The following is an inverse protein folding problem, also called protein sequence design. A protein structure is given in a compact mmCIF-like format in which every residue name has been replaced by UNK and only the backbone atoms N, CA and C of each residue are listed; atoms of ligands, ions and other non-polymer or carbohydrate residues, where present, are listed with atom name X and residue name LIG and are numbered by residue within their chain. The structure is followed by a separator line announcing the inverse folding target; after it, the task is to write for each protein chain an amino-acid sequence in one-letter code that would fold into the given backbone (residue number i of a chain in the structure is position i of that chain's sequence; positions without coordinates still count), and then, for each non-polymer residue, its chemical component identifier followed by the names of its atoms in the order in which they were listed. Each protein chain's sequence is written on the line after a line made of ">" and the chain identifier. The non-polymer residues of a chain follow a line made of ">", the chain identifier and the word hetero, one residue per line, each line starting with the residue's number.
data_IF_901642135375
#
_entry.id   IF_901642135375
#
_cell.length_a   1.000
_cell.length_b   1.000
_cell.length_c   1.000
_cell.angle_alpha   90.00
_cell.angle_beta   90.00
_cell.angle_gamma   90.00
#
_symmetry.space_group_name_H-M   'P 1'
#
loop_
_entity.id
_entity.type
_entity.pdbx_description
1 polymer ?
#
# COMPACT_ATOMS: atom_id res chain seq x y z
N UNK A 1 24.76 -22.63 -13.46
CA UNK A 1 25.24 -21.08 -14.22
C UNK A 1 25.20 -20.16 -13.34
N UNK A 2 26.97 -19.63 -13.14
CA UNK A 2 26.83 -18.71 -11.68
C UNK A 2 25.94 -17.67 -11.23
N UNK A 3 25.27 -17.32 -10.22
CA UNK A 3 24.32 -16.82 -9.96
C UNK A 3 24.80 -15.46 -9.24
N UNK A 4 26.26 -14.88 -9.18
CA UNK A 4 26.76 -14.54 -8.76
C UNK A 4 27.58 -13.59 -9.11
N UNK A 5 28.21 -13.49 -10.46
CA UNK A 5 28.70 -12.66 -11.27
C UNK A 5 28.69 -11.52 -11.71
N UNK A 6 27.62 -11.16 -11.47
CA UNK A 6 26.78 -9.19 -11.34
C UNK A 6 26.31 -8.69 -10.56
N UNK A 7 26.54 -9.42 -9.66
CA UNK A 7 25.43 -8.71 -8.50
C UNK A 7 25.36 -7.06 -8.30
N UNK A 8 26.78 -6.48 -9.04
CA UNK A 8 26.56 -5.01 -8.66
C UNK A 8 25.44 -4.26 -9.66
N UNK A 9 25.90 -4.89 -10.69
CA UNK A 9 25.00 -4.23 -12.16
C UNK A 9 23.60 -4.52 -11.98
N UNK A 10 23.34 -6.30 -11.34
CA UNK A 10 21.79 -6.30 -11.17
C UNK A 10 21.09 -5.32 -10.05
N UNK A 11 21.98 -5.03 -9.12
CA UNK A 11 21.67 -3.99 -7.87
C UNK A 11 21.65 -2.46 -8.27
N UNK A 12 22.14 -2.18 -9.43
CA UNK A 12 22.13 -0.75 -9.85
C UNK A 12 20.87 -0.90 -11.19
N UNK A 13 20.69 -2.05 -11.86
CA UNK A 13 19.28 -2.03 -12.75
C UNK A 13 18.17 -2.00 -11.79
N UNK A 14 18.16 -2.53 -10.97
CA UNK A 14 17.28 -2.67 -9.92
C UNK A 14 17.26 -1.27 -9.45
N UNK A 15 18.05 -0.22 -9.07
CA UNK A 15 18.15 0.69 -8.39
C UNK A 15 17.33 1.59 -9.51
N UNK A 16 17.69 1.51 -10.72
CA UNK A 16 17.32 2.62 -11.94
C UNK A 16 15.89 1.86 -12.47
N UNK A 17 15.54 0.54 -12.41
CA UNK A 17 14.16 0.02 -12.54
C UNK A 17 13.12 0.75 -11.61
N UNK A 18 13.53 1.07 -10.46
CA UNK A 18 12.66 1.87 -9.33
C UNK A 18 12.70 2.78 -9.52
N UNK A 19 13.85 3.45 -9.60
CA UNK A 19 13.82 4.95 -10.57
C UNK A 19 13.23 5.59 -11.27
N UNK A 20 13.20 4.72 -12.67
CA UNK A 20 12.58 5.16 -13.53
C UNK A 20 11.01 4.53 -13.62
N UNK A 21 10.58 4.21 -12.40
CA UNK A 21 8.93 3.37 -12.26
C UNK A 21 8.53 4.30 -11.65
N UNK A 22 8.82 4.93 -10.28
CA UNK A 22 8.62 5.97 -9.32
C UNK A 22 8.35 7.60 -10.20
N UNK A 23 9.19 7.39 -11.07
CA UNK A 23 8.94 8.57 -12.26
C UNK A 23 8.23 8.19 -13.28
N UNK A 24 7.46 7.43 -13.57
CA UNK A 24 6.43 6.86 -14.59
C UNK A 24 5.26 6.94 -13.55
N UNK A 25 4.95 6.38 -12.58
CA UNK A 25 3.52 5.75 -12.27
C UNK A 25 2.98 6.99 -11.50
N UNK A 26 3.52 7.85 -11.63
CA UNK A 26 3.05 9.50 -11.10
C UNK A 26 1.63 9.25 -11.15
N UNK A 27 1.23 10.22 -9.88
CA UNK A 27 -0.26 9.63 -9.52
C UNK A 27 -0.65 10.97 -10.09
N UNK A 28 0.01 12.36 -10.38
CA UNK A 28 -0.95 13.45 -11.21
C UNK A 28 -0.25 13.90 -11.90
N UNK A 29 1.29 13.34 -12.62
CA UNK A 29 1.89 13.73 -14.07
C UNK A 29 3.11 14.94 -13.16
N UNK A 30 2.88 15.20 -12.08
CA UNK A 30 4.42 16.45 -11.33
C UNK A 30 5.30 15.71 -10.43
N UNK A 31 6.40 15.37 -11.49
CA UNK A 31 7.84 14.49 -11.24
C UNK A 31 8.68 15.31 -9.74
N UNK A 32 8.31 16.59 -9.45
CA UNK A 32 8.83 17.62 -8.73
C UNK A 32 8.07 17.75 -7.35
N UNK A 33 7.58 16.70 -6.84
CA UNK A 33 6.71 17.21 -5.90
C UNK A 33 6.59 16.68 -4.34
N UNK A 34 6.89 15.47 -4.61
CA UNK A 34 6.75 14.11 -2.94
C UNK A 34 7.97 14.91 -2.24
N UNK A 35 7.65 15.65 -1.37
CA UNK A 35 8.14 16.00 -0.45
C UNK A 35 8.76 14.91 0.33
N UNK A 36 9.78 14.36 0.93
CA UNK A 36 10.10 13.49 1.80
C UNK A 36 9.17 13.64 3.31
N UNK A 37 8.47 13.08 3.99
CA UNK A 37 7.95 13.15 5.04
C UNK A 37 8.92 13.53 5.89
N UNK A 38 8.66 14.66 6.45
CA UNK A 38 9.16 15.72 6.89
C UNK A 38 8.83 14.79 8.26
N UNK A 39 9.55 14.16 9.16
CA UNK A 39 9.98 13.67 10.56
C UNK A 39 10.20 14.15 11.74
N UNK A 40 9.53 14.64 12.83
CA UNK A 40 10.74 15.03 13.89
C UNK A 40 11.55 13.77 14.41
N UNK A 41 12.07 14.30 15.30
CA UNK A 41 13.45 13.07 16.16
C UNK A 41 12.09 12.13 17.38
N UNK A 42 12.35 10.80 16.96
CA UNK A 42 11.33 9.81 17.86
C UNK A 42 11.65 10.48 19.40
N UNK A 43 9.95 10.27 19.56
CA UNK A 43 10.05 10.35 21.17
C UNK A 43 9.47 9.43 21.99
N UNK A 44 9.99 8.75 22.92
CA UNK A 44 9.66 7.23 23.39
C UNK A 44 9.33 6.17 23.17
N UNK A 45 8.71 5.29 23.38
CA UNK A 45 9.19 3.72 23.07
C UNK A 45 8.37 3.38 21.57
N UNK A 46 9.17 2.82 21.01
CA UNK A 46 8.52 1.76 19.79
C UNK A 46 7.03 1.60 19.86
N UNK A 47 6.20 1.82 19.08
CA UNK A 47 4.57 1.26 19.59
C UNK A 47 4.31 0.80 18.12
N UNK A 48 3.88 -0.39 18.21
CA UNK A 48 2.57 -1.00 16.89
C UNK A 48 1.46 -0.04 16.90
N UNK A 49 1.03 0.60 15.68
CA UNK A 49 -0.23 1.29 15.73
C UNK A 49 -0.84 0.75 14.46
N UNK A 50 -2.37 0.76 14.04
CA UNK A 50 -2.66 0.50 13.16
C UNK A 50 -4.40 0.88 12.61
N UNK A 51 -4.79 1.11 12.02
CA UNK A 51 -5.49 1.83 11.47
C UNK A 51 -6.86 1.52 10.08
N UNK A 52 -7.78 1.54 10.04
CA UNK A 52 -8.27 0.94 8.89
C UNK A 52 -8.57 2.20 7.85
N UNK A 53 -8.92 2.09 6.51
CA UNK A 53 -9.34 2.69 5.30
C UNK A 53 -10.61 2.09 4.98
N UNK A 54 -11.76 2.29 5.04
CA UNK A 54 -13.15 1.67 4.42
C UNK A 54 -13.22 1.76 2.82
N UNK A 55 -12.85 0.89 1.58
CA UNK A 55 -13.23 1.53 0.32
C UNK A 55 -14.39 0.95 -0.11
N UNK A 56 -15.22 2.17 -1.02
CA UNK A 56 -16.69 2.70 -1.03
C UNK A 56 -16.95 1.29 -2.51
N UNK A 57 -17.32 0.34 -2.33
CA UNK A 57 -17.71 -0.53 -3.07
C UNK A 57 -18.88 -0.54 -3.58
N UNK A 58 -19.38 -0.29 -2.32
CA UNK A 58 -20.91 -0.22 -3.09
C UNK A 58 -21.17 1.26 -3.65
N UNK A 59 -21.06 2.18 -3.79
CA UNK A 59 -21.03 2.90 -4.57
C UNK A 59 -20.40 3.05 -6.04
N UNK A 60 -19.09 2.23 -5.52
CA UNK A 60 -18.29 2.25 -7.29
C UNK A 60 -18.12 0.42 -7.33
N UNK A 61 -19.50 -0.02 -7.82
CA UNK A 61 -19.73 -1.76 -7.75
C UNK A 61 -18.24 -2.59 -8.74
N UNK A 62 -18.93 -1.54 -9.91
CA UNK A 62 -17.32 -1.85 -11.05
C UNK A 62 -16.13 -1.36 -11.07
N UNK A 63 -15.63 -0.62 -10.22
CA UNK A 63 -14.46 -0.16 -9.88
C UNK A 63 -13.37 -1.52 -9.05
N UNK A 64 -12.38 -1.63 -9.53
CA UNK A 64 -11.17 -2.90 -8.73
C UNK A 64 -10.42 -1.64 -8.37
N UNK A 65 -11.44 -1.32 -6.85
CA UNK A 65 -10.01 -0.99 -5.85
C UNK A 65 -8.88 -1.78 -5.58
N UNK A 66 -9.13 -3.32 -5.12
CA UNK A 66 -8.06 -3.82 -5.14
C UNK A 66 -6.79 -4.11 -6.06
N UNK A 67 -7.07 -4.36 -6.85
CA UNK A 67 -6.15 -4.38 -8.02
C UNK A 67 -5.42 -2.99 -8.44
N UNK A 68 -5.93 -1.90 -8.34
CA UNK A 68 -5.45 -0.29 -8.52
C UNK A 68 -4.73 -0.61 -7.14
N UNK A 69 -4.71 -0.55 -5.84
CA UNK A 69 -4.19 -0.87 -4.67
C UNK A 69 -2.60 -1.19 -4.78
N UNK A 70 -2.81 -2.72 -5.12
CA UNK A 70 -1.68 -3.61 -5.33
C UNK A 70 -1.26 -2.85 -6.35
N UNK A 71 -1.63 -2.98 -7.63
CA UNK A 71 -0.49 -2.88 -9.27
C UNK A 71 -0.57 -3.91 -9.67
N UNK A 72 0.47 -3.96 -10.66
CA UNK A 72 1.40 -4.83 -11.00
C UNK A 72 2.17 -5.99 -10.17
N UNK A 73 1.87 -6.80 -10.05
CA UNK A 73 3.22 -7.85 -9.38
C UNK A 73 3.28 -7.23 -7.84
N UNK A 74 2.12 -6.39 -6.82
CA UNK A 74 2.00 -5.92 -6.04
C UNK A 74 2.99 -4.78 -6.10
N UNK A 75 3.65 -4.48 -6.68
CA UNK A 75 4.96 -3.12 -6.80
C UNK A 75 3.85 -1.83 -6.32
N UNK A 76 2.69 -1.07 -6.82
CA UNK A 76 2.18 -0.30 -5.94
C UNK A 76 2.10 0.05 -4.75
N UNK A 77 1.76 -1.00 -3.90
CA UNK A 77 1.39 -1.13 -2.46
C UNK A 77 3.09 -1.61 -2.25
N UNK A 78 4.14 -1.95 -2.71
CA UNK A 78 5.24 -2.09 -2.03
C UNK A 78 5.79 -0.63 -2.33
N UNK A 79 5.60 0.14 -3.23
CA UNK A 79 6.30 1.59 -2.97
C UNK A 79 5.59 2.73 -2.02
N UNK A 80 4.00 2.25 -2.20
CA UNK A 80 3.40 2.89 -0.91
C UNK A 80 3.98 2.69 0.85
N UNK A 81 4.19 1.23 0.61
CA UNK A 81 4.71 1.05 1.84
C UNK A 81 5.80 1.48 2.44
N UNK A 82 6.40 1.88 1.50
CA UNK A 82 8.05 2.33 1.86
C UNK A 82 8.15 3.45 1.44
N UNK A 83 7.12 4.46 0.92
CA UNK A 83 7.01 5.65 1.19
C UNK A 83 6.56 6.45 2.11
N UNK A 84 5.30 5.69 2.57
CA UNK A 84 4.59 5.75 3.70
C UNK A 84 5.67 5.50 5.30
N UNK A 85 6.42 5.23 5.26
CA UNK A 85 7.14 3.80 6.11
C UNK A 85 5.81 3.05 7.62
N UNK A 86 5.51 2.33 6.36
CA UNK A 86 3.76 1.45 7.05
C UNK A 86 3.79 0.37 5.89
N UNK A 87 3.04 -0.74 6.73
CA UNK A 87 2.55 -1.80 6.27
C UNK A 87 1.02 -1.40 6.28
N UNK A 88 0.69 -2.22 4.22
CA UNK A 88 -0.69 -2.53 3.83
C UNK A 88 -0.99 -3.66 3.66
N UNK A 89 -2.19 -3.92 4.30
CA UNK A 89 -3.12 -5.09 3.98
C UNK A 89 -4.22 -5.03 3.64
N UNK A 90 -4.23 -4.89 2.08
CA UNK A 90 -6.03 -5.55 1.62
C UNK A 90 -6.68 -6.27 2.44
N UNK A 91 -7.93 -6.39 3.22
CA UNK A 91 -8.72 -7.39 4.27
C UNK A 91 -10.52 -6.75 3.77
N UNK A 92 -10.74 -7.35 4.51
CA UNK A 92 -11.98 -7.92 4.31
C UNK A 92 -13.08 -8.39 3.22
N UNK A 93 -14.26 -8.19 2.37
CA UNK A 93 -14.79 -9.38 1.88
C UNK A 93 -14.67 -8.66 0.65
N UNK A 94 -14.24 -9.81 -0.07
CA UNK A 94 -14.33 -9.24 -1.49
C UNK A 94 -12.27 -8.66 -2.03
N UNK A 95 -11.48 -9.07 -1.07
CA UNK A 95 -10.25 -8.75 -1.02
C UNK A 95 -9.26 -10.02 -1.41
N UNK A 96 -9.85 -11.17 -2.11
CA UNK A 96 -9.53 -12.29 -2.57
C UNK A 96 -9.71 -12.42 -4.14
N UNK A 97 -8.78 -12.55 -5.30
CA UNK A 97 -9.32 -12.51 -6.07
C UNK A 97 -10.81 -13.98 -6.85
N UNK A 98 -10.22 -15.27 -5.83
CA UNK A 98 -11.41 -15.95 -6.25
C UNK A 98 -12.24 -16.07 -4.94
N UNK A 99 -13.77 -15.86 -5.28
CA UNK A 99 -14.77 -15.60 -4.37
C UNK A 99 -15.28 -16.86 -4.06
N UNK A 100 -14.87 -18.28 -4.92
CA UNK A 100 -15.37 -19.33 -4.81
C UNK A 100 -14.38 -19.97 -3.44
N UNK A 101 -13.12 -19.72 -3.17
CA UNK A 101 -12.40 -19.70 -2.26
C UNK A 101 -12.00 -19.01 -0.84
N UNK A 102 -12.45 -17.44 -1.31
CA UNK A 102 -13.09 -16.70 -0.11
C UNK A 102 -14.05 -17.06 1.18
N UNK A 103 -15.09 -18.05 -0.05
CA UNK A 103 -16.50 -17.94 0.91
C UNK A 103 -15.77 -19.66 1.44
N UNK A 104 -14.77 -20.30 1.48
CA UNK A 104 -14.65 -21.44 2.09
C UNK A 104 -13.75 -20.98 3.29
N UNK A 105 -12.74 -19.68 3.36
CA UNK A 105 -11.78 -19.43 4.25
C UNK A 105 -12.86 -18.72 5.41
N UNK A 106 -14.08 -17.93 4.74
CA UNK A 106 -14.62 -17.19 5.78
C UNK A 106 -14.97 -18.05 7.14
N UNK A 107 -14.09 -17.69 8.19
CA UNK A 107 -14.54 -18.19 9.99
C UNK A 107 -13.17 -19.10 9.99
N UNK A 108 -12.52 -19.08 9.24
CA UNK A 108 -11.29 -19.85 9.48
C UNK A 108 -10.31 -18.85 10.59
N UNK A 109 -9.31 -19.85 11.36
CA UNK A 109 -8.15 -18.79 12.16
C UNK A 109 -7.75 -17.90 10.66
N UNK A 110 -6.76 -16.42 11.30
CA UNK A 110 -6.12 -15.78 10.20
C UNK A 110 -7.32 -15.21 9.02
N UNK A 111 -8.32 -15.82 9.20
CA UNK A 111 -9.37 -14.93 7.90
C UNK A 111 -10.60 -14.91 8.51
N UNK A 112 -10.29 -14.02 9.74
CA UNK A 112 -11.92 -13.58 10.06
C UNK A 112 -12.48 -12.39 9.87
N UNK A 113 -11.42 -11.70 8.99
CA UNK A 113 -11.69 -10.20 8.47
C UNK A 113 -12.35 -10.25 7.05
N UNK A 114 -12.31 -11.73 6.64
CA UNK A 114 -13.35 -11.64 5.46
C UNK A 114 -14.95 -11.64 5.87
N UNK A 115 -15.59 -11.64 7.25
CA UNK A 115 -16.40 -10.94 7.57
C UNK A 115 -16.80 -9.43 7.19
N UNK A 116 -15.66 -8.82 7.44
CA UNK A 116 -15.59 -7.45 7.59
C UNK A 116 -15.83 -6.75 5.98
N UNK A 117 -16.08 -5.77 5.98
CA UNK A 117 -16.23 -5.07 4.84
C UNK A 117 -15.19 -4.56 3.80
N UNK A 118 -14.92 -4.18 2.53
CA UNK A 118 -13.22 -4.00 1.59
C UNK A 118 -12.80 -2.97 2.59
N UNK A 119 -11.25 -3.43 3.01
CA UNK A 119 -10.39 -1.86 3.60
C UNK A 119 -9.13 -2.30 3.42
N UNK A 120 -8.66 -0.83 3.54
CA UNK A 120 -6.70 -1.25 3.65
C UNK A 120 -6.94 -1.25 5.16
N UNK A 121 -5.83 -2.24 5.98
CA UNK A 121 -5.38 -2.08 7.29
C UNK A 121 -4.15 -1.40 7.27
N UNK A 122 -3.63 -0.44 7.34
CA UNK A 122 -2.17 0.44 7.98
C UNK A 122 -2.07 -0.17 8.93
N UNK A 123 -0.66 -0.31 9.41
CA UNK A 123 0.24 -0.53 10.36
C UNK A 123 1.10 -0.25 10.59
N UNK A 124 1.88 0.92 11.15
CA UNK A 124 2.97 1.39 11.56
C UNK A 124 3.81 0.92 12.90
N UNK A 125 4.84 0.46 12.61
CA UNK A 125 5.39 0.41 13.99
C UNK A 125 6.92 1.45 13.99
N UNK A 126 6.95 2.87 15.20
CA UNK A 126 7.73 4.05 15.24
C UNK A 126 7.08 4.42 16.69
N UNK A 127 8.03 5.54 17.28
CA UNK A 127 7.89 6.69 18.39
C UNK A 127 6.31 7.04 18.05
N UNK A 128 5.52 7.15 19.62
CA UNK A 128 4.30 7.55 18.86
C UNK A 128 4.15 8.82 18.47
N UNK A 129 4.83 9.80 18.41
CA UNK A 129 5.03 11.12 17.28
C UNK A 129 4.91 10.91 16.42
N UNK A 130 6.13 10.09 16.01
CA UNK A 130 6.27 9.81 14.63
C UNK A 130 5.03 8.55 13.91
N UNK A 131 4.69 7.97 14.54
CA UNK A 131 3.57 7.09 14.32
C UNK A 131 1.86 7.40 13.96
N UNK A 132 1.90 9.07 14.17
CA UNK A 132 0.82 9.37 13.79
C UNK A 132 0.73 10.32 12.78
N UNK A 133 1.61 10.80 12.34
CA UNK A 133 2.14 11.42 11.32
C UNK A 133 2.21 10.40 10.14
N UNK A 134 2.86 9.04 10.42
CA UNK A 134 3.26 8.17 9.37
C UNK A 134 1.89 7.92 8.73
N UNK A 135 0.76 7.44 10.13
CA UNK A 135 -0.40 6.62 9.51
C UNK A 135 -1.40 8.04 8.73
N UNK A 136 -1.34 9.10 9.22
CA UNK A 136 -2.36 10.07 8.90
C UNK A 136 -1.81 10.56 7.18
N UNK A 137 -0.52 10.23 7.09
CA UNK A 137 -0.23 10.59 5.39
C UNK A 137 -0.33 9.18 4.42
N UNK A 138 -0.30 8.22 5.20
CA UNK A 138 -0.82 6.79 4.52
C UNK A 138 -1.94 6.83 4.25
N UNK A 139 -2.92 7.19 5.38
CA UNK A 139 -4.65 7.31 5.31
C UNK A 139 -4.49 8.51 3.89
N UNK A 140 -4.16 9.38 3.99
CA UNK A 140 -4.46 10.32 2.70
C UNK A 140 -3.99 9.44 1.24
N UNK A 141 -2.82 9.33 1.11
CA UNK A 141 -2.35 8.45 -0.03
C UNK A 141 -3.62 7.16 -0.64
N UNK A 142 -3.92 6.67 0.58
CA UNK A 142 -4.51 5.35 -0.13
C UNK A 142 -6.28 6.42 -0.88
N UNK A 143 -6.86 7.34 0.52
CA UNK A 143 -7.83 8.16 -0.02
C UNK A 143 -7.57 8.26 -1.39
N UNK A 144 -6.30 9.12 -1.90
CA UNK A 144 -6.55 9.61 -3.07
C UNK A 144 -6.60 8.51 -4.23
N UNK A 145 -6.18 7.33 -4.04
CA UNK A 145 -6.33 6.37 -4.92
C UNK A 145 -7.93 5.52 -4.89
N UNK A 146 -8.39 5.73 -3.83
CA UNK A 146 -10.12 5.57 -3.63
C UNK A 146 -10.83 6.93 -4.18
N UNK A 147 -10.40 7.93 -4.16
CA UNK A 147 -11.37 9.67 -4.69
C UNK A 147 -11.06 9.87 -6.11
N UNK A 148 -9.83 9.19 -6.77
CA UNK A 148 -9.04 9.79 -8.39
C UNK A 148 -10.27 8.94 -8.96
N UNK A 149 -11.00 9.52 -10.02
CA UNK A 149 -12.03 8.99 -10.87
C UNK A 149 -11.15 8.80 -12.58
N UNK A 150 -9.86 8.90 -12.37
CA UNK A 150 -9.86 9.02 -13.94
C UNK A 150 -8.73 9.02 -13.72
N UNK A 151 -7.97 7.30 -13.46
CA UNK A 151 -6.67 6.79 -13.16
C UNK A 151 -6.55 6.44 -14.88
N UNK A 152 -4.97 6.80 -15.37
CA UNK A 152 -4.72 6.81 -17.13
C UNK A 152 -4.52 5.17 -17.04
N UNK A 153 -5.15 3.97 -16.93
CA UNK A 153 -4.70 2.97 -17.17
C UNK A 153 -6.37 2.00 -17.17
#
# INVERSE_FOLDING_TARGET
>A
MPIGLFSHALRLLDQEIVRVRTSLIHIDGSADERQPLELPEPDGAIIQRKTRVSIPVEQYPEHNFVGRIIGPRGLTIQELEVDCGCKLYVRGKGSLRNKEKEEKLRGQPNWEHLNDDLHVMIVVEDSINRAEIKLNYARDQIQKLIDSPNWPF
#
